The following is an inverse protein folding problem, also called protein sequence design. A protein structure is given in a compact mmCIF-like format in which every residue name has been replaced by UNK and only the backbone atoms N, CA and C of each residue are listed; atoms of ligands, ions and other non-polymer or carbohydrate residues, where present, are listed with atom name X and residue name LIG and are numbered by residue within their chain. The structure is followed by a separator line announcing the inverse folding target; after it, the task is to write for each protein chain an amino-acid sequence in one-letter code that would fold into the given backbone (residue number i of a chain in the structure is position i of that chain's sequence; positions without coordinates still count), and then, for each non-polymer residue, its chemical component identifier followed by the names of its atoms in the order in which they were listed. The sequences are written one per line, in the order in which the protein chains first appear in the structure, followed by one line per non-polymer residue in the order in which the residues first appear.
data_IF_961700031337
#
_entry.id   IF_961700031337
#
_cell.length_a   1.000
_cell.length_b   1.000
_cell.length_c   1.000
_cell.angle_alpha   90.00
_cell.angle_beta   90.00
_cell.angle_gamma   90.00
#
_symmetry.space_group_name_H-M   'P 1'
#
loop_
_entity.id
_entity.type
_entity.pdbx_description
1 polymer ?
#
# COMPACT_ATOMS: atom_id res chain seq x y z
N UNK A 1 45.12 -39.00 30.92
CA UNK A 1 44.94 -37.25 30.45
C UNK A 1 44.08 -37.24 29.01
N UNK A 2 43.05 -37.03 29.35
CA UNK A 2 42.14 -37.37 27.89
C UNK A 2 41.67 -35.95 27.81
N UNK A 3 42.45 -35.31 26.71
CA UNK A 3 41.87 -33.86 25.87
C UNK A 3 40.79 -33.64 25.80
N UNK A 4 39.59 -32.81 26.08
CA UNK A 4 38.54 -32.53 26.05
C UNK A 4 38.48 -31.56 24.99
N UNK A 5 38.23 -32.07 23.41
CA UNK A 5 38.27 -31.21 22.52
C UNK A 5 37.20 -30.24 22.38
N UNK A 6 36.89 -28.77 22.56
CA UNK A 6 35.86 -27.86 22.38
C UNK A 6 35.30 -27.77 21.03
N UNK A 7 34.45 -28.56 20.95
CA UNK A 7 33.33 -28.59 19.67
C UNK A 7 33.05 -27.03 19.86
N UNK A 8 33.38 -25.82 19.26
CA UNK A 8 32.59 -24.74 19.25
C UNK A 8 31.27 -24.73 18.07
N UNK A 9 30.31 -24.75 18.34
CA UNK A 9 29.04 -24.65 17.78
C UNK A 9 29.10 -23.26 17.08
N UNK A 10 29.61 -22.93 16.21
CA UNK A 10 29.32 -22.23 14.90
C UNK A 10 28.37 -22.57 13.66
N UNK A 11 26.96 -22.71 14.48
CA UNK A 11 26.18 -22.55 13.82
C UNK A 11 25.54 -21.12 13.20
N UNK A 12 25.94 -20.59 12.53
CA UNK A 12 24.96 -19.58 11.59
C UNK A 12 24.51 -20.22 10.20
N UNK A 13 23.70 -21.63 10.72
CA UNK A 13 22.46 -21.62 9.89
C UNK A 13 21.17 -21.15 9.87
N UNK A 14 21.12 -19.60 9.59
CA UNK A 14 20.17 -18.73 9.08
C UNK A 14 19.36 -19.54 7.68
N UNK A 15 18.68 -20.20 7.78
CA UNK A 15 17.89 -20.37 6.69
C UNK A 15 17.62 -19.45 5.83
N UNK A 16 19.04 -19.36 4.64
CA UNK A 16 18.57 -18.50 3.92
C UNK A 16 17.40 -18.99 3.25
N UNK A 17 16.18 -18.18 3.27
CA UNK A 17 15.44 -18.61 1.71
C UNK A 17 15.76 -18.03 0.78
N UNK A 18 16.55 -19.22 -0.16
CA UNK A 18 16.96 -18.37 -1.31
C UNK A 18 15.61 -18.02 -2.21
N UNK A 19 15.71 -16.87 -2.71
CA UNK A 19 14.49 -16.51 -3.48
C UNK A 19 13.85 -17.49 -4.59
N UNK A 20 13.12 -17.87 -4.74
CA UNK A 20 12.78 -19.10 -5.70
C UNK A 20 12.47 -18.02 -6.96
N UNK A 21 13.56 -18.03 -8.36
CA UNK A 21 13.47 -17.78 -9.35
C UNK A 21 11.67 -17.28 -9.88
N UNK A 22 11.04 -15.97 -9.82
CA UNK A 22 9.60 -15.32 -10.13
C UNK A 22 9.31 -16.43 -11.28
N UNK A 23 8.40 -17.51 -10.46
CA UNK A 23 7.51 -17.85 -11.59
C UNK A 23 6.62 -16.82 -12.65
N UNK A 24 6.84 -16.86 -13.37
CA UNK A 24 6.18 -16.43 -14.78
C UNK A 24 5.03 -16.64 -14.86
N UNK A 25 4.26 -16.94 -13.65
CA UNK A 25 2.95 -17.03 -13.57
C UNK A 25 2.27 -15.86 -13.97
N UNK A 26 1.11 -15.76 -15.25
CA UNK A 26 0.47 -14.51 -15.12
C UNK A 26 -0.39 -13.81 -13.60
N UNK A 27 0.47 -12.59 -13.97
CA UNK A 27 0.10 -11.64 -12.65
C UNK A 27 -1.21 -11.57 -12.62
N UNK A 28 -2.02 -12.01 -12.15
CA UNK A 28 -3.29 -11.54 -12.20
C UNK A 28 -3.83 -10.50 -11.17
N UNK A 29 -4.31 -9.67 -11.77
CA UNK A 29 -4.91 -8.77 -10.52
C UNK A 29 -5.67 -9.16 -9.03
N UNK A 30 -5.86 -8.39 -7.99
CA UNK A 30 -6.49 -9.18 -7.15
C UNK A 30 -8.17 -9.07 -7.97
N UNK A 31 -8.41 -7.59 -8.72
CA UNK A 31 -9.75 -7.29 -9.64
C UNK A 31 -9.56 -7.49 -10.83
N UNK A 32 -9.17 -9.11 -11.23
CA UNK A 32 -9.28 -9.31 -12.37
C UNK A 32 -10.48 -10.32 -12.72
N UNK A 33 -11.46 -10.47 -12.12
CA UNK A 33 -13.16 -10.86 -12.70
C UNK A 33 -14.45 -10.21 -12.20
N UNK A 34 -13.58 -9.23 -11.58
CA UNK A 34 -14.80 -8.14 -11.11
C UNK A 34 -15.57 -7.46 -12.32
N UNK A 35 -16.96 -7.34 -12.43
CA UNK A 35 -17.44 -6.55 -13.56
C UNK A 35 -17.20 -5.05 -13.43
N UNK A 36 -16.52 -4.30 -14.84
CA UNK A 36 -15.79 -3.12 -14.54
C UNK A 36 -16.71 -2.24 -15.52
N UNK A 37 -17.79 -2.84 -15.91
CA UNK A 37 -18.93 -2.29 -17.27
C UNK A 37 -19.60 -0.96 -16.47
N UNK A 38 -19.18 0.48 -17.32
CA UNK A 38 -20.47 1.39 -17.12
C UNK A 38 -21.95 0.83 -16.35
N UNK A 39 -21.83 2.28 -15.29
CA UNK A 39 -23.46 2.35 -14.63
C UNK A 39 -23.60 4.20 -15.01
N UNK A 40 -24.95 4.16 -15.76
CA UNK A 40 -24.91 5.11 -16.53
C UNK A 40 -25.87 6.34 -15.02
N UNK A 41 -25.45 7.61 -15.23
CA UNK A 41 -25.84 8.47 -14.21
C UNK A 41 -25.41 9.83 -14.58
N UNK A 42 -26.16 10.87 -13.30
CA UNK A 42 -26.07 12.23 -13.83
C UNK A 42 -24.17 12.71 -13.90
N UNK A 43 -23.35 12.17 -12.77
CA UNK A 43 -22.23 12.73 -12.50
C UNK A 43 -21.28 11.39 -12.42
N UNK A 44 -21.00 10.56 -13.08
CA UNK A 44 -19.99 8.92 -12.89
C UNK A 44 -19.04 9.47 -12.26
N UNK A 45 -19.16 8.72 -11.10
CA UNK A 45 -17.30 8.44 -10.58
C UNK A 45 -16.85 7.52 -10.97
N UNK A 46 -15.49 7.89 -11.34
CA UNK A 46 -14.44 6.80 -11.68
C UNK A 46 -14.12 5.68 -10.58
N UNK A 47 -14.18 4.38 -10.75
CA UNK A 47 -13.48 3.33 -9.69
C UNK A 47 -12.63 2.38 -10.63
N UNK A 48 -11.16 3.03 -10.39
CA UNK A 48 -10.03 2.29 -11.50
C UNK A 48 -8.61 1.68 -10.45
N UNK A 49 -8.78 0.00 -11.00
CA UNK A 49 -7.64 -0.55 -10.21
C UNK A 49 -6.41 -0.03 -10.68
N UNK A 50 -5.25 0.48 -9.80
CA UNK A 50 -3.91 0.47 -10.00
C UNK A 50 -3.25 -0.25 -10.00
N UNK A 51 -3.16 -1.46 -11.12
CA UNK A 51 -2.13 -2.96 -11.19
C UNK A 51 -1.03 -2.40 -11.63
N UNK A 52 0.23 -3.34 -11.25
CA UNK A 52 1.68 -3.12 -11.85
C UNK A 52 2.40 -2.44 -10.70
N UNK A 53 2.06 -2.42 -9.26
CA UNK A 53 2.45 -1.76 -7.69
C UNK A 53 2.75 -2.74 -6.88
N UNK A 54 4.06 -2.62 -6.74
CA UNK A 54 4.37 -3.25 -6.03
C UNK A 54 4.43 -2.48 -3.92
N UNK A 55 4.63 -3.57 -3.44
CA UNK A 55 3.86 -2.81 -1.59
C UNK A 55 5.31 -3.37 -0.70
N UNK A 56 5.92 -2.56 -0.21
CA UNK A 56 6.86 -2.94 0.57
C UNK A 56 6.13 -2.18 2.09
N UNK A 57 6.34 -3.06 3.25
CA UNK A 57 6.14 -2.85 4.39
C UNK A 57 7.82 -2.49 5.01
N UNK A 58 7.69 -1.42 5.61
CA UNK A 58 8.86 -0.93 6.37
C UNK A 58 8.66 -0.36 7.72
N UNK A 59 9.51 -1.79 8.78
CA UNK A 59 9.02 -1.20 10.33
C UNK A 59 10.82 -1.04 11.14
N UNK A 60 10.59 -0.51 11.84
CA UNK A 60 11.79 0.04 12.80
C UNK A 60 11.90 1.38 13.12
N UNK A 61 13.40 2.02 13.45
CA UNK A 61 13.40 3.23 14.40
C UNK A 61 13.61 4.00 13.12
N UNK A 62 12.58 5.12 13.23
CA UNK A 62 12.28 6.31 12.20
C UNK A 62 13.72 6.82 11.57
N UNK A 63 14.55 7.23 12.64
CA UNK A 63 15.82 7.96 12.44
C UNK A 63 16.41 6.74 11.10
N UNK A 64 16.98 5.75 12.12
CA UNK A 64 17.34 4.44 10.89
C UNK A 64 16.76 4.42 9.66
N UNK A 65 15.40 4.55 9.42
CA UNK A 65 15.03 4.62 7.71
C UNK A 65 14.93 5.66 7.44
N UNK A 66 14.72 6.81 7.77
CA UNK A 66 14.96 7.97 7.09
C UNK A 66 15.88 7.88 5.99
N UNK A 67 17.10 7.61 6.44
CA UNK A 67 18.46 8.13 5.70
C UNK A 67 18.51 6.95 4.56
N UNK A 68 18.34 5.80 5.06
CA UNK A 68 18.25 4.24 3.79
C UNK A 68 16.94 4.68 2.82
N UNK A 69 15.63 5.40 3.12
CA UNK A 69 14.83 5.83 2.34
C UNK A 69 15.12 7.00 1.73
N UNK A 70 15.67 8.05 2.15
CA UNK A 70 15.99 9.57 1.37
C UNK A 70 17.07 8.99 0.17
N UNK A 71 17.94 7.97 0.56
CA UNK A 71 19.13 7.83 -0.22
C UNK A 71 18.51 6.82 -1.51
N UNK A 72 17.81 6.08 -1.10
CA UNK A 72 17.05 4.97 -2.30
C UNK A 72 16.07 5.80 -3.10
N UNK A 73 15.04 6.45 -2.36
CA UNK A 73 14.00 6.53 -2.69
C UNK A 73 13.81 8.18 -3.39
N UNK A 74 14.83 8.83 -2.77
CA UNK A 74 15.04 10.49 -3.29
C UNK A 74 13.80 10.98 -2.38
N UNK A 75 13.09 10.44 -1.35
CA UNK A 75 11.65 10.71 -0.78
C UNK A 75 12.24 10.91 0.86
N UNK A 76 11.64 12.32 1.39
CA UNK A 76 11.56 11.92 2.96
C UNK A 76 10.52 10.96 3.64
N UNK A 77 11.27 10.07 4.16
CA UNK A 77 10.24 9.16 5.33
C UNK A 77 9.32 9.84 6.17
N UNK A 78 7.96 9.99 6.20
CA UNK A 78 7.09 10.60 6.63
C UNK A 78 7.34 10.43 7.99
N UNK A 79 7.27 11.67 9.31
CA UNK A 79 7.72 12.18 10.81
C UNK A 79 6.75 11.51 11.17
N UNK A 80 5.15 12.78 10.60
CA UNK A 80 4.60 13.14 11.36
C UNK A 80 2.87 12.28 11.05
N UNK A 81 2.76 11.60 11.97
CA UNK A 81 1.16 11.04 11.89
C UNK A 81 0.05 10.91 10.51
N UNK A 82 -0.39 10.69 10.20
CA UNK A 82 -1.21 10.08 9.24
C UNK A 82 -0.71 11.24 8.22
N UNK A 83 0.47 11.27 7.89
CA UNK A 83 0.74 12.04 6.49
C UNK A 83 1.03 10.95 5.34
N UNK A 84 1.89 11.32 4.36
CA UNK A 84 2.03 10.59 3.09
C UNK A 84 3.34 11.64 2.50
N UNK A 85 4.28 10.87 1.66
CA UNK A 85 5.08 11.68 0.62
C UNK A 85 5.13 10.44 -0.79
N UNK A 86 5.07 11.28 -2.09
CA UNK A 86 5.24 10.88 -2.95
C UNK A 86 6.23 11.59 -4.21
N UNK A 87 6.38 10.92 -5.06
CA UNK A 87 7.06 11.07 -6.24
C UNK A 87 7.09 10.29 -7.20
N UNK A 88 6.37 10.91 -8.37
CA UNK A 88 6.13 9.83 -9.61
C UNK A 88 5.08 8.85 -9.16
N UNK A 89 5.67 7.64 -9.33
CA UNK A 89 4.93 6.32 -9.04
C UNK A 89 5.02 5.62 -7.84
N UNK A 90 5.97 6.18 -7.47
CA UNK A 90 6.46 6.29 -5.43
C UNK A 90 5.94 7.10 -4.37
N UNK A 91 5.46 6.11 -3.76
CA UNK A 91 4.40 7.15 -2.31
C UNK A 91 4.94 6.41 -0.93
N UNK A 92 5.07 6.90 -0.18
CA UNK A 92 5.12 6.15 1.26
C UNK A 92 4.26 6.42 2.35
N UNK A 93 3.33 6.04 2.85
CA UNK A 93 2.75 6.20 3.79
C UNK A 93 2.55 5.64 5.23
N UNK A 94 2.14 6.79 6.09
CA UNK A 94 2.79 6.68 7.57
C UNK A 94 1.69 5.48 8.13
N UNK A 95 1.59 4.49 8.59
CA UNK A 95 0.70 3.52 8.93
C UNK A 95 1.00 3.51 10.64
N UNK A 96 2.34 3.83 11.19
CA UNK A 96 1.87 3.73 12.44
C UNK A 96 3.38 3.99 13.24
N UNK A 97 3.71 4.52 14.18
CA UNK A 97 4.95 5.27 14.40
C UNK A 97 6.53 4.63 14.27
N UNK A 98 6.28 3.29 13.83
CA UNK A 98 7.37 2.56 13.24
C UNK A 98 6.87 1.93 12.60
N UNK A 99 5.96 2.14 11.73
CA UNK A 99 5.62 1.20 10.22
C UNK A 99 4.78 2.09 9.27
N UNK A 100 5.43 2.08 8.15
CA UNK A 100 5.13 2.65 7.07
C UNK A 100 4.80 1.81 5.18
N UNK A 101 3.71 2.27 4.99
CA UNK A 101 3.68 1.29 3.67
C UNK A 101 3.96 2.63 2.17
N UNK A 102 5.21 1.46 1.85
CA UNK A 102 6.01 1.98 0.58
C UNK A 102 5.21 1.65 -1.06
N UNK A 103 5.02 2.50 -1.35
CA UNK A 103 4.14 1.45 -3.13
C UNK A 103 5.51 2.47 -4.13
N UNK A 104 5.72 1.25 -4.69
CA UNK A 104 6.31 1.28 -6.04
C UNK A 104 6.28 0.97 -7.31
N UNK A 105 6.95 1.14 -8.32
CA UNK A 105 6.47 0.60 -9.56
C UNK A 105 6.75 -0.99 -8.88
N UNK A 106 5.56 -1.61 -10.15
CA UNK A 106 5.88 -3.38 -9.90
C UNK A 106 7.02 -3.98 -10.29
N UNK A 107 7.61 -3.91 -11.52
CA UNK A 107 9.24 -4.02 -11.95
C UNK A 107 10.34 -3.48 -11.18
N UNK A 108 10.12 -2.45 -10.28
CA UNK A 108 11.28 -1.83 -9.28
C UNK A 108 11.26 -2.46 -8.00
N UNK A 109 10.02 -3.20 -7.52
CA UNK A 109 10.14 -3.60 -6.17
C UNK A 109 11.14 -4.45 -5.64
N UNK A 110 11.89 -5.36 -6.50
CA UNK A 110 12.84 -6.62 -5.71
C UNK A 110 14.29 -5.78 -5.61
N UNK A 111 14.64 -4.85 -6.68
CA UNK A 111 15.40 -4.08 -6.58
C UNK A 111 15.79 -3.19 -5.59
N UNK A 112 14.76 -2.19 -5.34
CA UNK A 112 14.36 -1.29 -3.91
C UNK A 112 14.17 -2.19 -3.04
N UNK A 113 13.46 -3.25 -2.76
CA UNK A 113 13.63 -3.63 -1.31
C UNK A 113 14.95 -4.26 -1.33
N UNK A 114 15.94 -4.98 -2.13
CA UNK A 114 17.62 -4.98 -2.16
C UNK A 114 18.27 -3.78 -1.91
N UNK A 115 17.94 -2.72 -1.79
CA UNK A 115 18.70 -1.67 -2.26
C UNK A 115 18.52 -1.19 -0.69
N UNK A 116 16.97 -1.11 -0.01
CA UNK A 116 16.96 -0.86 1.00
C UNK A 116 17.41 -1.34 2.10
N UNK A 117 17.68 -2.82 1.73
CA UNK A 117 17.97 -4.18 3.13
C UNK A 117 19.61 -4.07 2.81
N UNK A 118 20.29 -3.36 2.15
CA UNK A 118 21.59 -2.79 1.92
C UNK A 118 21.86 -1.29 2.76
N UNK A 119 21.24 -0.35 2.33
CA UNK A 119 21.58 0.61 2.89
C UNK A 119 21.64 1.15 4.45
N UNK A 120 20.08 -0.48 4.87
CA UNK A 120 20.11 -0.02 6.54
C UNK A 120 20.87 -0.92 6.99
N UNK A 121 21.68 -0.21 8.37
CA UNK A 121 22.40 -0.45 8.89
C UNK A 121 21.60 -0.88 10.27
N UNK A 122 21.04 -1.47 10.72
CA UNK A 122 20.67 -1.88 12.03
C UNK A 122 19.44 -3.06 12.14
N UNK A 123 18.55 -2.64 13.50
CA UNK A 123 17.52 -4.15 13.35
C UNK A 123 16.18 -3.20 12.40
N UNK A 124 16.14 -3.46 11.94
CA UNK A 124 14.47 -3.29 10.54
C UNK A 124 14.21 -4.40 10.02
N UNK A 125 12.44 -4.45 9.33
CA UNK A 125 12.61 -5.23 9.34
C UNK A 125 11.81 -4.26 7.71
N UNK A 126 11.89 -5.11 6.57
CA UNK A 126 11.06 -4.90 5.11
C UNK A 126 10.41 -5.83 4.86
N UNK A 127 9.54 -5.64 4.42
CA UNK A 127 8.45 -7.24 3.88
C UNK A 127 7.89 -7.08 2.92
N UNK A 128 7.68 -7.59 1.85
CA UNK A 128 7.41 -7.67 0.18
C UNK A 128 5.85 -7.78 0.32
N UNK A 129 4.55 -7.18 0.18
CA UNK A 129 3.52 -8.01 0.41
C UNK A 129 2.74 -7.50 -0.77
N UNK A 130 3.26 -7.06 -1.78
CA UNK A 130 2.59 -6.91 -3.38
C UNK A 130 1.32 -7.56 -3.74
N UNK A 131 1.44 -9.15 -3.49
CA UNK A 131 0.70 -10.15 -3.71
C UNK A 131 -0.74 -10.04 -2.64
N UNK A 132 -0.48 -9.46 -1.74
CA UNK A 132 -1.63 -9.46 -0.34
C UNK A 132 -2.24 -8.36 -1.16
N UNK A 133 -2.18 -7.13 -1.64
CA UNK A 133 -2.78 -5.97 -1.62
C UNK A 133 -2.95 -5.42 -2.96
N UNK A 134 -3.98 -4.35 -3.07
CA UNK A 134 -4.03 -3.48 -4.51
C UNK A 134 -4.42 -2.80 -3.98
N UNK A 135 -4.40 -1.20 -5.03
CA UNK A 135 -4.67 0.21 -4.88
C UNK A 135 -5.75 0.22 -6.29
N UNK A 136 -7.07 1.06 -5.50
CA UNK A 136 -8.11 1.59 -6.57
C UNK A 136 -8.10 2.89 -6.05
N UNK A 137 -8.17 3.96 -7.15
CA UNK A 137 -8.52 5.36 -7.05
C UNK A 137 -10.14 5.26 -7.56
N UNK A 138 -10.76 6.30 -6.71
CA UNK A 138 -11.97 6.62 -6.77
C UNK A 138 -11.82 7.91 -7.29
N UNK A 139 -12.81 8.94 -8.22
CA UNK A 139 -12.43 10.07 -8.76
C UNK A 139 -13.82 10.70 -9.46
N UNK A 140 -14.02 12.26 -8.68
CA UNK A 140 -14.99 12.22 -9.72
C UNK A 140 -15.73 13.71 -8.67
N UNK A 141 -16.97 13.89 -8.96
CA UNK A 141 -17.22 15.25 -8.41
C UNK A 141 -17.82 14.32 -6.95
N UNK A 142 -18.72 13.51 -6.99
CA UNK A 142 -19.33 12.84 -6.01
C UNK A 142 -18.28 11.65 -5.46
N UNK A 143 -16.73 11.77 -5.87
CA UNK A 143 -16.37 11.01 -5.20
C UNK A 143 -16.52 10.77 -3.90
N UNK A 144 -16.56 11.96 -3.07
CA UNK A 144 -16.39 12.43 -1.26
C UNK A 144 -17.86 11.65 -0.79
N UNK A 145 -19.31 11.84 -1.84
CA UNK A 145 -20.43 11.89 -1.45
C UNK A 145 -20.11 10.07 -1.23
N UNK A 146 -19.40 9.46 -2.34
CA UNK A 146 -19.87 7.79 -2.21
C UNK A 146 -18.25 7.60 -0.91
N UNK A 147 -17.73 8.26 -0.72
CA UNK A 147 -16.47 7.81 0.67
C UNK A 147 -17.21 8.32 1.88
N UNK A 148 -18.04 8.91 2.39
CA UNK A 148 -19.20 9.57 2.79
C UNK A 148 -20.14 8.24 3.53
N UNK A 149 -20.54 7.61 2.60
CA UNK A 149 -21.25 6.43 2.53
C UNK A 149 -20.64 5.20 3.10
N UNK A 150 -19.62 5.67 2.90
CA UNK A 150 -18.08 4.16 2.52
C UNK A 150 -17.83 4.08 3.93
N UNK A 151 -17.30 4.96 4.37
CA UNK A 151 -16.56 4.95 5.82
C UNK A 151 -17.20 5.76 7.18
N UNK A 152 -16.78 5.41 8.29
CA UNK A 152 -17.30 6.30 9.60
C UNK A 152 -16.20 7.38 9.82
N UNK A 153 -14.89 6.95 9.42
CA UNK A 153 -14.14 8.70 9.16
C UNK A 153 -14.67 9.68 8.50
N UNK A 154 -14.40 11.01 9.42
CA UNK A 154 -15.01 11.73 8.75
C UNK A 154 -13.77 12.82 8.09
N UNK A 155 -14.55 11.95 6.35
CA UNK A 155 -13.37 12.79 5.52
C UNK A 155 -13.71 14.08 4.82
N UNK A 156 -14.18 15.13 5.78
CA UNK A 156 -14.33 16.10 5.14
C UNK A 156 -12.94 17.00 5.16
N UNK A 157 -12.67 17.95 4.08
CA UNK A 157 -11.64 18.58 3.77
C UNK A 157 -11.22 19.24 4.78
N UNK A 158 -11.69 19.69 5.85
CA UNK A 158 -10.57 20.36 7.37
C UNK A 158 -10.33 19.23 7.81
N UNK A 159 -10.99 18.01 7.87
CA UNK A 159 -10.30 17.03 8.84
C UNK A 159 -9.49 15.88 8.10
N UNK A 160 -9.65 15.85 6.73
CA UNK A 160 -9.48 15.09 5.50
C UNK A 160 -8.54 15.61 4.58
N UNK A 161 -7.17 16.58 5.12
CA UNK A 161 -6.51 17.51 3.74
C UNK A 161 -6.19 16.51 2.55
N UNK A 162 -5.73 17.25 1.70
CA UNK A 162 -4.74 16.44 0.24
C UNK A 162 -3.45 16.21 0.85
N UNK A 163 -3.12 14.66 0.31
CA UNK A 163 -1.93 13.91 1.36
C UNK A 163 -2.11 13.19 2.79
N UNK A 164 -3.01 13.82 3.06
CA UNK A 164 -3.36 12.97 4.76
C UNK A 164 -4.03 11.39 4.49
N UNK A 165 -3.27 10.34 5.34
CA UNK A 165 -3.27 9.04 5.20
C UNK A 165 -4.09 8.69 6.29
N UNK A 166 -5.36 7.94 6.37
CA UNK A 166 -5.64 7.04 7.64
C UNK A 166 -6.17 5.95 6.77
N UNK A 167 -6.22 4.55 7.85
CA UNK A 167 -6.30 4.08 7.96
C UNK A 167 -7.81 3.34 8.71
N UNK A 168 -8.74 3.39 8.23
CA UNK A 168 -10.25 3.15 8.60
C UNK A 168 -10.90 2.07 8.16
N UNK A 169 -12.33 1.61 8.27
CA UNK A 169 -13.34 0.38 7.96
C UNK A 169 -13.59 1.44 6.76
N UNK A 170 -13.92 0.63 5.79
CA UNK A 170 -14.82 0.67 4.65
C UNK A 170 -15.77 -0.21 4.50
N UNK A 171 -17.05 0.11 4.24
CA UNK A 171 -18.11 -1.00 5.13
C UNK A 171 -17.16 -1.99 5.94
N UNK A 172 -17.34 -3.34 5.54
CA UNK A 172 -16.80 -3.82 7.08
C UNK A 172 -15.06 -4.55 6.69
N UNK A 173 -14.19 -3.60 5.79
CA UNK A 173 -13.35 -4.16 5.21
C UNK A 173 -12.10 -2.78 5.71
N UNK A 174 -10.72 -3.42 6.72
CA UNK A 174 -9.65 -2.12 6.58
C UNK A 174 -9.54 -1.80 5.44
N UNK A 175 -9.56 -0.62 5.41
CA UNK A 175 -8.43 0.29 4.40
C UNK A 175 -7.91 1.28 4.95
N UNK A 176 -6.56 1.74 3.76
CA UNK A 176 -5.78 2.49 3.99
C UNK A 176 -6.49 3.57 2.72
N UNK A 177 -7.38 4.97 3.33
CA UNK A 177 -7.42 5.90 2.91
C UNK A 177 -6.44 7.07 2.52
N UNK A 178 -6.19 7.50 1.07
CA UNK A 178 -5.18 8.72 1.21
C UNK A 178 -6.11 9.90 -0.01
N UNK A 179 -6.01 10.96 0.42
CA UNK A 179 -6.81 12.02 -0.13
C UNK A 179 -5.54 12.51 -1.36
N UNK A 180 -5.67 12.45 -2.56
CA UNK A 180 -5.25 12.53 -3.52
C UNK A 180 -5.20 14.20 -3.74
N UNK A 181 -6.43 14.72 -3.46
CA UNK A 181 -6.97 15.92 -4.19
C UNK A 181 -8.69 16.23 -3.87
N UNK A 182 -9.44 17.12 -4.28
CA UNK A 182 -9.99 17.45 -3.68
C UNK A 182 -11.51 16.29 -3.97
N UNK A 183 -11.43 15.94 -5.51
CA UNK A 183 -12.04 15.04 -5.68
C UNK A 183 -11.55 13.87 -6.06
N UNK A 184 -10.38 13.38 -5.70
CA UNK A 184 -9.08 11.81 -6.13
C UNK A 184 -9.43 11.21 -4.67
N UNK A 185 -9.28 10.23 -4.25
CA UNK A 185 -8.76 9.51 -3.24
C UNK A 185 -8.57 8.14 -3.81
N UNK A 186 -7.19 7.62 -2.75
CA UNK A 186 -6.37 6.21 -3.19
C UNK A 186 -6.79 5.48 -1.64
N UNK A 187 -7.54 4.26 -2.65
CA UNK A 187 -7.85 3.31 -1.57
C UNK A 187 -6.87 1.64 -1.66
N UNK A 188 -5.92 1.89 -0.39
CA UNK A 188 -5.15 0.45 -0.24
C UNK A 188 -6.16 -0.62 0.30
N UNK A 189 -6.21 -1.69 -0.34
CA UNK A 189 -7.23 -2.92 -0.59
C UNK A 189 -5.97 -3.83 -0.03
N UNK A 190 -6.86 -4.79 1.15
CA UNK A 190 -6.62 -6.30 1.00
C UNK A 190 -7.07 -6.54 -0.08
N UNK A 191 -6.14 -8.08 -0.57
CA UNK A 191 -6.77 -8.73 -1.82
C UNK A 191 -7.60 -9.50 -1.36
N UNK A 192 -8.12 -10.15 -0.30
CA UNK A 192 -8.96 -11.14 0.28
C UNK A 192 -10.30 -10.31 0.64
N UNK A 193 -10.45 -8.83 0.12
CA UNK A 193 -11.75 -7.66 0.22
C UNK A 193 -11.86 -6.96 -0.79
N UNK A 194 -10.81 -7.41 -1.70
CA UNK A 194 -10.93 -6.63 -2.89
C UNK A 194 -12.11 -6.69 -3.63
N UNK A 195 -12.92 -7.92 -3.96
CA UNK A 195 -13.82 -8.10 -4.90
C UNK A 195 -15.20 -7.45 -3.83
N UNK A 196 -15.37 -7.54 -2.62
CA UNK A 196 -16.06 -7.08 -1.90
C UNK A 196 -16.26 -5.68 -1.68
N UNK A 197 -14.88 -5.24 -1.79
CA UNK A 197 -15.20 -3.51 -1.69
C UNK A 197 -15.22 -2.67 -3.06
N UNK A 198 -15.14 -3.43 -4.16
CA UNK A 198 -15.20 -3.05 -5.72
C UNK A 198 -16.68 -3.12 -5.64
N UNK A 199 -17.51 -4.43 -4.99
CA UNK A 199 -19.30 -4.25 -5.77
C UNK A 199 -19.58 -3.10 -4.85
N UNK A 200 -19.31 -2.95 -3.41
CA UNK A 200 -19.63 -1.82 -2.22
C UNK A 200 -19.52 -0.45 -3.13
N UNK A 201 -18.24 -0.05 -3.95
CA UNK A 201 -17.93 1.33 -4.50
C UNK A 201 -18.87 1.57 -5.13
N UNK A 202 -19.24 0.28 -6.48
CA UNK A 202 -19.85 0.60 -7.32
C UNK A 202 -21.38 0.64 -6.59
N UNK A 203 -22.02 0.01 -5.80
CA UNK A 203 -23.48 0.11 -5.43
C UNK A 203 -23.38 1.56 -4.54
N UNK A 204 -22.97 1.97 -3.58
CA UNK A 204 -22.59 3.52 -3.35
C UNK A 204 -22.52 4.90 -4.47
N UNK A 205 -22.01 4.30 -5.65
CA UNK A 205 -21.95 5.26 -6.57
C UNK A 205 -22.96 4.77 -7.82
N UNK A 206 -23.86 3.95 -7.34
CA UNK A 206 -25.14 3.41 -8.60
C UNK A 206 -25.70 4.94 -8.74
N UNK A 207 -26.30 5.42 -7.84
CA UNK A 207 -27.18 6.80 -7.91
C UNK A 207 -26.49 8.27 -8.81
N UNK A 208 -25.09 8.00 -8.64
CA UNK A 208 -24.46 9.24 -9.67
C UNK A 208 -24.01 8.64 -11.17
N UNK A 209 -23.90 7.30 -11.12
CA UNK A 209 -22.92 6.39 -11.97
C UNK A 209 -22.15 6.16 -11.96
N UNK A 210 -21.41 5.38 -12.86
CA UNK A 210 -19.75 4.87 -12.37
C UNK A 210 -19.12 4.82 -13.89
N UNK A 211 -18.05 5.10 -14.41
CA UNK A 211 -17.57 5.49 -14.98
C UNK A 211 -16.82 3.89 -15.96
N UNK A 212 -16.89 3.72 -17.08
CA UNK A 212 -16.69 2.42 -18.30
C UNK A 212 -15.30 2.23 -18.02
#
# INVERSE_FOLDING_TARGET
MTRRENNSMSNNSYATMEQQPAIKGLANTPLVNVVRGAIPGPNPVGIEEHDDVGHLVLRGDATLLASAVAEVLDLALPDQPLTSCSRDRTCIRWISPDEWLVTVPGNETSSVESSLRHAIVGHAAIVNVSGGQTIVHLTGENALDVLMKSTCYDVHELNFPTGKVITSTLAQAQVIIRRLDSDQFELVIRRSFADYIWMWLRDAAAEFGVKG
#
